data_IF_592681473373
#
_entry.id   IF_592681473373
#
_cell.length_a   1.000
_cell.length_b   1.000
_cell.length_c   1.000
_cell.angle_alpha   90.00
_cell.angle_beta   90.00
_cell.angle_gamma   90.00
#
_symmetry.space_group_name_H-M   'P 1'
#
loop_
_entity.id
_entity.type
_entity.pdbx_description
1 polymer ?
#
# COMPACT_ATOMS: atom_id res chain seq x y z
N UNK A 1 9.95 -4.92 -0.65
CA UNK A 1 8.90 -4.31 0.19
C UNK A 1 10.31 -3.37 1.18
N UNK A 2 10.37 -1.91 0.44
CA UNK A 2 11.01 -0.94 0.79
C UNK A 2 11.03 -0.48 2.50
N UNK A 3 11.94 0.40 3.21
CA UNK A 3 11.36 0.78 4.24
C UNK A 3 11.07 1.60 4.60
N UNK A 4 10.09 2.11 5.85
CA UNK A 4 9.83 3.04 5.72
C UNK A 4 10.10 3.91 7.23
N UNK A 5 10.09 5.02 7.01
CA UNK A 5 10.47 5.78 8.01
C UNK A 5 9.75 6.99 8.31
N UNK A 6 9.77 6.99 9.65
CA UNK A 6 8.83 8.60 10.46
C UNK A 6 9.59 9.63 10.05
N UNK A 7 9.35 10.63 9.03
CA UNK A 7 10.09 12.28 9.29
C UNK A 7 8.73 13.38 9.79
N UNK A 8 9.73 14.72 9.73
CA UNK A 8 9.45 16.07 10.37
C UNK A 8 9.54 16.74 8.71
N UNK A 9 8.08 16.78 7.63
CA UNK A 9 8.15 18.22 6.69
C UNK A 9 8.57 19.02 7.34
N UNK A 10 9.98 20.00 7.37
CA UNK A 10 10.10 21.13 7.75
C UNK A 10 9.28 22.31 7.04
N UNK A 11 9.02 21.92 6.07
CA UNK A 11 8.36 22.75 5.16
C UNK A 11 6.75 23.17 5.32
N UNK A 12 6.32 22.12 5.66
CA UNK A 12 4.68 21.93 5.99
C UNK A 12 4.79 21.51 7.25
N UNK A 13 5.50 21.72 8.30
CA UNK A 13 5.61 21.32 9.61
C UNK A 13 4.89 20.16 10.29
N UNK A 14 4.80 18.82 8.98
CA UNK A 14 4.02 17.90 9.31
C UNK A 14 5.16 17.21 9.50
N UNK A 15 4.24 15.55 10.60
CA UNK A 15 4.59 14.56 10.23
C UNK A 15 4.44 13.50 9.28
N UNK A 16 5.14 12.82 8.55
CA UNK A 16 4.99 12.12 7.41
C UNK A 16 5.65 10.93 7.38
N UNK A 17 5.41 10.12 6.47
CA UNK A 17 5.91 8.37 5.99
C UNK A 17 6.79 8.84 5.17
N UNK A 18 7.81 8.13 5.00
CA UNK A 18 8.79 8.24 3.83
C UNK A 18 9.09 6.77 3.30
N UNK A 19 8.57 6.36 2.17
CA UNK A 19 8.99 5.06 1.64
C UNK A 19 10.54 4.95 0.75
N UNK A 20 11.03 4.52 0.83
CA UNK A 20 12.15 3.89 -0.39
C UNK A 20 11.71 3.23 -1.03
N UNK A 21 11.43 4.25 -2.61
CA UNK A 21 10.94 2.67 -3.56
C UNK A 21 12.91 2.20 -4.30
N UNK A 22 13.05 0.85 -3.86
CA UNK A 22 14.15 0.21 -4.25
C UNK A 22 14.58 0.52 -5.89
N UNK A 23 15.58 0.69 -5.94
CA UNK A 23 16.40 0.97 -7.32
C UNK A 23 16.72 -0.20 -7.82
N UNK A 24 16.92 -1.53 -7.24
CA UNK A 24 17.53 -2.77 -7.61
C UNK A 24 16.56 -3.34 -9.22
N UNK A 25 15.42 -2.43 -9.39
CA UNK A 25 14.70 -3.11 -10.67
C UNK A 25 14.61 -2.18 -11.97
N UNK A 26 15.06 -1.12 -11.65
CA UNK A 26 14.55 0.35 -12.18
C UNK A 26 15.28 0.14 -13.78
N UNK A 27 14.50 0.73 -14.93
CA UNK A 27 14.68 0.76 -16.25
C UNK A 27 14.99 2.11 -16.42
N UNK A 28 15.12 2.98 -17.71
CA UNK A 28 14.92 3.93 -18.35
C UNK A 28 13.52 4.20 -18.49
N UNK A 29 12.37 5.05 -18.21
CA UNK A 29 11.16 4.98 -18.77
C UNK A 29 10.23 4.38 -17.46
N UNK A 30 10.94 3.96 -16.06
CA UNK A 30 10.14 4.14 -14.98
C UNK A 30 9.91 4.89 -13.97
N UNK A 31 10.50 6.49 -14.39
CA UNK A 31 10.51 7.41 -13.61
C UNK A 31 9.24 7.77 -13.95
N UNK A 32 9.14 8.29 -15.31
CA UNK A 32 7.42 8.40 -15.86
C UNK A 32 6.60 7.88 -15.49
N UNK A 33 6.75 6.48 -15.73
CA UNK A 33 5.44 5.59 -15.37
C UNK A 33 4.64 5.94 -14.26
N UNK A 34 5.87 6.01 -12.84
CA UNK A 34 5.83 6.03 -11.21
C UNK A 34 5.29 7.21 -10.97
N UNK A 35 5.31 8.67 -11.72
CA UNK A 35 5.02 9.84 -11.94
C UNK A 35 3.53 9.77 -12.29
N UNK A 36 3.07 9.37 -13.30
CA UNK A 36 1.88 8.70 -13.43
C UNK A 36 1.00 8.38 -12.59
N UNK A 37 1.36 6.97 -12.25
CA UNK A 37 0.21 6.17 -11.22
C UNK A 37 0.34 7.00 -9.84
N UNK A 38 1.52 7.87 -9.76
CA UNK A 38 1.52 9.03 -8.11
C UNK A 38 0.36 10.01 -8.55
N UNK A 39 0.43 10.67 -9.91
CA UNK A 39 -0.59 11.74 -10.06
C UNK A 39 -2.15 10.97 -9.63
N UNK A 40 -2.51 9.71 -10.70
CA UNK A 40 -3.68 9.13 -10.01
C UNK A 40 -3.88 8.68 -8.96
N UNK A 41 -3.01 8.06 -7.98
CA UNK A 41 -2.72 7.67 -6.23
C UNK A 41 -3.54 9.35 -5.37
N UNK A 42 -2.68 10.58 -5.71
CA UNK A 42 -2.58 11.54 -5.06
C UNK A 42 -4.50 12.14 -5.17
N UNK A 43 -5.19 11.63 -6.64
CA UNK A 43 -6.18 12.14 -6.46
C UNK A 43 -7.49 11.20 -5.53
N UNK A 44 -6.88 9.97 -5.44
CA UNK A 44 -7.51 9.07 -4.18
C UNK A 44 -8.22 10.00 -3.07
N UNK A 45 -9.13 10.54 -2.78
CA UNK A 45 -9.54 11.49 -1.38
C UNK A 45 -10.41 10.73 -0.40
N UNK A 46 -9.82 9.84 -0.09
CA UNK A 46 -10.95 9.14 0.96
C UNK A 46 -10.29 8.74 2.34
N UNK A 47 -10.96 8.67 4.01
CA UNK A 47 -11.07 8.55 5.05
C UNK A 47 -10.15 6.97 5.02
N UNK A 48 -10.48 6.16 4.57
CA UNK A 48 -10.14 4.86 4.67
C UNK A 48 -9.04 4.30 3.95
N UNK A 49 -8.21 5.41 2.96
CA UNK A 49 -7.19 5.24 2.17
C UNK A 49 -6.36 6.41 2.50
N UNK A 50 -4.89 5.76 2.82
CA UNK A 50 -3.96 6.94 3.06
C UNK A 50 -3.50 7.84 1.85
N UNK A 51 -3.52 9.03 2.39
CA UNK A 51 -2.91 10.01 1.57
C UNK A 51 -1.26 9.96 1.11
N UNK A 52 -1.16 10.04 -0.37
CA UNK A 52 -0.22 10.42 -0.67
C UNK A 52 -0.09 11.79 -1.07
N UNK A 53 1.45 12.17 -0.52
CA UNK A 53 1.74 13.60 -0.68
C UNK A 53 2.47 14.00 -1.93
N UNK A 54 3.73 13.00 -2.19
CA UNK A 54 4.91 13.15 -3.14
C UNK A 54 5.68 12.39 -3.39
N UNK A 55 6.50 12.25 -4.72
CA UNK A 55 7.39 11.55 -4.94
C UNK A 55 8.90 12.52 -5.09
N UNK A 56 9.80 12.23 -4.14
CA UNK A 56 10.91 13.03 -4.05
C UNK A 56 12.12 12.19 -4.29
N UNK A 57 13.04 13.08 -5.42
CA UNK A 57 14.11 12.24 -5.84
C UNK A 57 14.92 12.36 -4.61
N UNK A 58 15.97 11.23 -4.63
CA UNK A 58 17.12 10.57 -3.52
C UNK A 58 18.07 10.02 -4.30
N UNK A 59 19.61 10.05 -3.47
CA UNK A 59 20.32 9.36 -4.14
C UNK A 59 19.73 7.26 -3.81
N UNK A 60 18.88 7.26 -3.05
CA UNK A 60 18.34 5.67 -2.76
C UNK A 60 17.23 5.27 -3.75
N UNK A 61 17.21 5.80 -4.77
CA UNK A 61 16.21 6.23 -5.36
C UNK A 61 14.85 7.01 -5.05
N UNK A 62 13.80 7.14 -5.81
CA UNK A 62 12.65 8.07 -4.88
C UNK A 62 11.74 7.53 -4.02
N UNK A 63 11.74 8.76 -3.23
CA UNK A 63 10.69 8.59 -1.51
C UNK A 63 9.64 8.84 -1.79
N UNK A 64 8.68 7.95 -1.84
CA UNK A 64 7.62 8.34 -1.83
C UNK A 64 6.88 9.06 -0.47
N UNK A 65 5.93 10.06 -0.25
CA UNK A 65 5.71 10.82 0.78
C UNK A 65 4.33 10.65 1.07
N UNK A 66 4.10 10.11 2.00
CA UNK A 66 2.66 10.09 2.60
C UNK A 66 2.45 10.13 3.65
N UNK A 67 0.71 10.00 4.02
CA UNK A 67 0.51 10.75 5.29
C UNK A 67 0.74 9.55 6.31
N UNK A 68 1.22 10.46 7.99
CA UNK A 68 1.69 9.19 8.64
C UNK A 68 0.28 8.51 9.85
N UNK A 69 -0.06 8.04 9.70
CA UNK A 69 -1.21 6.87 10.34
C UNK A 69 -0.76 6.59 11.04
N UNK A 70 -0.85 6.81 12.83
CA UNK A 70 -0.89 6.53 14.39
C UNK A 70 -1.56 5.21 13.99
N UNK A 71 -1.09 4.48 14.90
CA UNK A 71 -1.26 2.79 15.14
C UNK A 71 -0.51 1.65 14.60
N UNK A 72 -1.33 0.38 14.65
CA UNK A 72 -0.47 -0.12 14.16
C UNK A 72 -1.41 -1.23 12.65
N UNK A 73 -0.52 -2.04 12.20
CA UNK A 73 -1.60 -2.68 11.47
C UNK A 73 -2.27 -3.95 11.74
N UNK A 74 -3.13 -4.01 10.85
CA UNK A 74 -4.16 -4.88 10.78
C UNK A 74 -4.16 -6.08 11.35
N UNK A 75 -2.54 -6.78 10.95
CA UNK A 75 -1.63 -7.22 11.06
C UNK A 75 -1.53 -7.79 12.74
N UNK A 76 -1.05 -6.98 12.88
CA UNK A 76 -0.17 -6.65 14.48
C UNK A 76 -1.58 -6.53 15.40
N UNK A 77 -2.44 -5.53 14.75
CA UNK A 77 -4.13 -5.64 16.00
C UNK A 77 -4.68 -6.62 16.05
N UNK A 78 -4.85 -7.57 14.99
CA UNK A 78 -5.11 -8.94 15.39
C UNK A 78 -4.55 -9.87 16.22
N UNK A 79 -3.23 -10.26 15.67
CA UNK A 79 -2.55 -10.98 16.88
C UNK A 79 -2.36 -10.59 18.25
N UNK A 80 -2.85 -8.95 18.85
CA UNK A 80 -3.15 -8.63 19.61
C UNK A 80 -4.12 -8.91 20.52
N UNK A 81 -5.72 -8.78 19.58
CA UNK A 81 -6.54 -8.74 20.20
C UNK A 81 -7.42 -10.41 20.10
N UNK A 82 -6.30 -10.93 19.24
CA UNK A 82 -6.57 -12.73 19.76
C UNK A 82 -6.44 -13.24 21.05
N UNK A 83 -5.20 -12.56 21.52
CA UNK A 83 -4.92 -12.68 23.44
C UNK A 83 -5.75 -12.34 23.98
N UNK A 84 -6.88 -11.61 23.20
CA UNK A 84 -7.76 -11.08 24.43
C UNK A 84 -9.38 -11.23 23.81
N UNK A 85 -9.23 -12.14 23.13
CA UNK A 85 -10.97 -12.93 23.36
C UNK A 85 -11.18 -13.16 21.58
N UNK A 86 -10.25 -11.79 20.85
CA UNK A 86 -10.39 -11.79 19.37
C UNK A 86 -11.18 -10.60 19.01
N UNK A 87 -12.01 -10.80 17.56
CA UNK A 87 -12.86 -9.73 17.27
C UNK A 87 -14.37 -10.42 17.22
N UNK A 88 -15.40 -9.33 17.65
CA UNK A 88 -16.84 -9.82 17.50
C UNK A 88 -16.70 -9.82 15.95
N UNK A 89 -18.07 -10.12 15.52
CA UNK A 89 -18.56 -9.80 14.47
C UNK A 89 -18.73 -8.58 14.00
N UNK A 90 -19.41 -7.95 14.61
CA UNK A 90 -19.61 -6.07 14.11
C UNK A 90 -18.33 -5.67 14.69
N UNK A 91 -17.68 -5.78 15.41
CA UNK A 91 -15.85 -5.15 14.75
C UNK A 91 -15.44 -5.46 13.84
N UNK A 92 -15.23 -6.92 13.47
CA UNK A 92 -14.81 -7.00 12.71
C UNK A 92 -15.69 -6.56 10.89
N UNK A 93 -17.13 -6.70 10.57
CA UNK A 93 -17.92 -6.08 10.40
C UNK A 93 -17.40 -4.83 9.77
N UNK A 94 -16.88 -3.37 11.11
CA UNK A 94 -16.93 -2.22 10.35
C UNK A 94 -15.48 -2.27 10.25
N UNK A 95 -14.27 -3.26 10.32
CA UNK A 95 -13.14 -2.63 9.57
C UNK A 95 -13.21 -3.58 8.53
N UNK A 96 -13.93 -4.44 8.02
CA UNK A 96 -14.18 -4.85 6.22
C UNK A 96 -14.54 -3.95 5.93
N UNK A 97 -15.86 -3.17 6.09
CA UNK A 97 -16.64 -2.19 5.44
C UNK A 97 -16.24 -1.25 5.34
N UNK A 98 -14.83 -0.60 6.02
CA UNK A 98 -14.26 0.44 6.31
C UNK A 98 -13.19 0.01 4.95
N UNK A 99 -12.32 -0.97 5.10
CA UNK A 99 -11.66 -1.72 3.78
C UNK A 99 -12.11 -1.35 2.41
N UNK A 100 -13.79 -1.90 2.30
CA UNK A 100 -14.03 -1.93 1.08
C UNK A 100 -14.16 -0.27 0.71
N UNK A 101 -14.86 0.84 1.64
CA UNK A 101 -15.13 1.56 0.90
C UNK A 101 -13.84 2.17 0.20
N UNK A 102 -12.42 1.92 1.26
CA UNK A 102 -11.81 2.62 0.89
C UNK A 102 -11.37 2.03 -0.73
N UNK A 103 -11.26 0.73 -0.85
CA UNK A 103 -11.03 0.23 -2.34
C UNK A 103 -11.75 0.57 -3.43
N UNK A 104 -13.16 0.90 -2.88
CA UNK A 104 -14.15 1.73 -3.86
C UNK A 104 -13.63 2.91 -4.48
N UNK A 105 -13.17 3.57 -3.23
CA UNK A 105 -12.63 4.77 -4.03
C UNK A 105 -11.31 4.89 -4.93
N UNK A 106 -10.62 3.97 -4.52
CA UNK A 106 -9.30 3.48 -5.40
C UNK A 106 -9.53 3.39 -6.76
N UNK A 107 -10.96 2.18 -6.75
CA UNK A 107 -11.07 1.63 -8.36
C UNK A 107 -11.65 2.84 -8.96
N UNK A 108 -12.51 3.67 -8.41
CA UNK A 108 -13.36 4.71 -8.72
C UNK A 108 -11.64 5.76 -9.56
N UNK A 109 -10.84 5.41 -9.41
CA UNK A 109 -10.17 6.43 -10.12
C UNK A 109 -9.06 5.54 -11.11
N UNK A 110 -9.62 4.16 -11.32
CA UNK A 110 -9.27 3.09 -12.28
C UNK A 110 -7.97 2.77 -11.94
N UNK A 111 -7.32 2.38 -10.61
CA UNK A 111 -6.32 2.22 -9.92
C UNK A 111 -6.93 0.84 -9.07
N UNK A 112 -6.07 -0.07 -9.05
CA UNK A 112 -6.04 -1.68 -8.47
C UNK A 112 -5.03 -1.38 -7.27
N UNK A 113 -5.08 -2.11 -6.08
CA UNK A 113 -4.61 -2.43 -4.90
C UNK A 113 -3.64 -3.10 -5.45
N UNK A 114 -3.45 -4.00 -6.18
CA UNK A 114 -2.55 -5.28 -6.05
C UNK A 114 -1.66 -5.95 -4.84
N UNK A 115 -1.49 -5.24 -3.65
CA UNK A 115 -1.22 -6.49 -3.11
C UNK A 115 -2.20 -6.10 -1.40
N UNK A 116 -3.58 -6.00 -1.71
CA UNK A 116 -4.31 -5.88 -0.33
C UNK A 116 -3.94 -7.22 0.66
N UNK A 117 -3.91 -6.86 2.34
CA UNK A 117 -3.41 -7.65 2.99
C UNK A 117 -3.34 -6.89 4.74
N UNK A 118 -3.47 -7.37 5.82
CA UNK A 118 -3.51 -6.97 6.80
C UNK A 118 -2.81 -6.13 6.93
N UNK A 119 -1.11 -6.62 6.60
CA UNK A 119 -0.16 -6.05 6.84
C UNK A 119 -0.20 -4.97 5.95
N UNK A 120 -1.29 -4.29 5.29
CA UNK A 120 -1.32 -2.90 4.31
C UNK A 120 -2.21 -2.23 4.59
N UNK A 121 -2.98 -2.33 5.79
CA UNK A 121 -3.85 -1.83 6.60
C UNK A 121 -3.33 -1.55 7.74
N UNK A 122 -3.58 0.08 7.98
CA UNK A 122 -3.51 -0.19 9.61
C UNK A 122 -4.81 0.43 9.99
N UNK A 123 -4.66 0.39 11.64
CA UNK A 123 -5.88 0.44 12.28
C UNK A 123 -5.31 1.21 13.38
N UNK A 124 -6.30 2.63 13.02
CA UNK A 124 -5.47 4.20 14.10
C UNK A 124 -6.98 4.09 14.56
N UNK A 125 -7.43 4.98 15.66
CA UNK A 125 -8.61 5.30 16.60
C UNK A 125 -9.44 4.73 15.95
N UNK A 126 -9.01 3.36 16.07
CA UNK A 126 -10.72 2.44 15.32
C UNK A 126 -10.79 2.44 14.26
N UNK A 127 -10.69 3.34 13.45
CA UNK A 127 -10.68 3.36 11.55
C UNK A 127 -9.60 2.25 10.97
N UNK A 128 -10.11 1.75 9.87
CA UNK A 128 -8.85 0.60 9.00
C UNK A 128 -8.76 2.17 7.55
N UNK A 129 -7.63 2.15 7.71
CA UNK A 129 -6.92 2.96 6.58
C UNK A 129 -5.91 2.15 5.73
N UNK A 130 -6.27 2.16 4.20
CA UNK A 130 -5.02 1.30 3.11
C UNK A 130 -4.25 2.04 2.73
N UNK A 131 -3.11 1.01 2.94
CA UNK A 131 -1.78 1.85 2.92
C UNK A 131 -1.15 1.38 1.34
N UNK A 132 -0.16 1.79 0.40
CA UNK A 132 0.77 1.10 -0.30
C UNK A 132 -0.03 0.44 -1.59
N UNK A 133 -0.73 1.44 -1.95
CA UNK A 133 -1.97 1.71 -3.49
C UNK A 133 -1.38 2.26 -4.66
N UNK A 134 -1.26 1.73 -5.74
CA UNK A 134 -1.70 2.73 -7.24
C UNK A 134 -0.05 1.91 -7.54
N UNK A 135 1.07 1.01 -7.05
CA UNK A 135 2.22 0.89 -7.54
C UNK A 135 2.01 -0.54 -8.24
N UNK A 136 0.68 -1.67 -8.13
CA UNK A 136 0.81 -2.87 -8.46
C UNK A 136 1.17 -2.92 -9.77
N UNK A 137 1.15 -2.22 -10.51
CA UNK A 137 2.30 -2.49 -11.86
C UNK A 137 3.12 -2.23 -12.14
N UNK A 138 4.07 -1.66 -11.45
CA UNK A 138 5.12 -1.01 -11.45
C UNK A 138 6.04 -2.36 -10.80
N UNK A 139 4.95 -2.93 -9.41
CA UNK A 139 5.56 -4.40 -8.89
C UNK A 139 5.39 -5.31 -9.56
N UNK A 140 4.44 -5.29 -10.46
CA UNK A 140 4.13 -6.60 -11.87
C UNK A 140 5.06 -6.39 -12.41
N UNK A 141 5.74 -5.29 -13.09
CA UNK A 141 6.85 -5.17 -14.00
C UNK A 141 8.41 -5.44 -12.94
N UNK A 142 8.08 -4.90 -11.97
CA UNK A 142 9.78 -5.66 -11.38
C UNK A 142 9.98 -7.34 -11.07
N UNK A 143 8.71 -8.17 -10.71
CA UNK A 143 9.24 -9.15 -10.48
C UNK A 143 8.66 -10.02 -12.13
N UNK A 144 8.29 -9.62 -12.76
CA UNK A 144 8.53 -9.99 -14.37
C UNK A 144 10.01 -9.93 -14.91
N UNK A 145 10.92 -8.54 -14.17
CA UNK A 145 12.07 -8.40 -14.94
C UNK A 145 12.95 -9.46 -14.37
N UNK A 146 12.56 -10.85 -13.43
CA UNK A 146 13.38 -11.31 -12.80
C UNK A 146 13.30 -12.54 -13.23
N UNK A 147 13.86 -13.44 -14.17
CA UNK A 147 14.14 -14.73 -14.76
C UNK A 147 14.07 -15.83 -13.96
N UNK A 148 12.93 -16.91 -13.43
CA UNK A 148 12.46 -17.52 -12.95
C UNK A 148 11.96 -17.26 -11.60
N UNK A 149 11.59 -15.92 -11.51
CA UNK A 149 10.80 -15.56 -10.45
C UNK A 149 9.38 -15.59 -10.63
N UNK A 150 8.54 -15.93 -10.16
CA UNK A 150 7.06 -16.40 -9.64
C UNK A 150 6.47 -15.18 -10.07
N UNK A 151 5.39 -15.13 -10.79
CA UNK A 151 4.67 -13.89 -11.45
C UNK A 151 3.92 -13.36 -9.94
N UNK A 152 4.55 -12.92 -9.12
CA UNK A 152 4.19 -12.49 -7.75
C UNK A 152 4.15 -11.03 -8.02
N UNK A 153 3.47 -9.68 -8.06
CA UNK A 153 3.24 -8.63 -7.14
C UNK A 153 2.44 -8.81 -6.23
N UNK A 154 2.06 -9.61 -5.38
CA UNK A 154 1.35 -9.64 -4.27
C UNK A 154 1.98 -10.46 -3.55
N UNK A 155 0.91 -10.83 -2.48
CA UNK A 155 1.54 -11.66 -0.91
C UNK A 155 0.55 -13.07 -1.75
N UNK A 156 1.38 -14.26 -1.80
CA UNK A 156 0.50 -15.35 -2.19
C UNK A 156 -0.46 -15.69 -1.44
N UNK A 157 -0.60 -15.77 -0.18
CA UNK A 157 -1.86 -16.12 0.27
C UNK A 157 -2.87 -15.18 0.48
N UNK A 158 -2.67 -14.29 -0.17
CA UNK A 158 -4.15 -13.30 -0.36
C UNK A 158 -3.97 -12.72 -2.16
N UNK A 159 -3.61 -13.47 -3.33
CA UNK A 159 -4.01 -13.42 -4.07
C UNK A 159 -4.76 -14.50 -5.10
N UNK A 160 -5.88 -13.87 -5.96
CA UNK A 160 -6.82 -14.47 -6.86
C UNK A 160 -6.01 -15.67 -7.18
N UNK A 161 -7.09 -16.86 -7.29
CA UNK A 161 -6.82 -17.88 -7.95
C UNK A 161 -5.74 -18.13 -9.49
N UNK A 162 -6.76 -17.00 -10.10
CA UNK A 162 -6.28 -16.36 -11.45
C UNK A 162 -5.19 -15.57 -11.68
N UNK A 163 -4.54 -15.25 -11.04
CA UNK A 163 -3.45 -14.38 -10.58
C UNK A 163 -2.23 -14.90 -10.00
N UNK A 164 -2.50 -16.41 -9.63
CA UNK A 164 -1.58 -17.63 -9.13
C UNK A 164 -1.16 -18.11 -10.76
N UNK A 165 -1.29 -17.86 -11.51
CA UNK A 165 -0.98 -18.50 -12.58
C UNK A 165 -0.65 -20.30 -12.39
N UNK A 166 -2.42 -20.24 -12.26
CA UNK A 166 -2.68 -21.94 -12.82
C UNK A 166 -2.23 -21.37 -14.47
N UNK A 167 -1.22 -22.49 -14.86
CA UNK A 167 -1.00 -23.18 -15.89
C UNK A 167 -1.52 -24.45 -15.67
N UNK A 168 -3.07 -24.16 -17.36
CA UNK A 168 -3.30 -25.41 -18.01
C UNK A 168 -2.77 -26.50 -18.38
#
# INVERSE_FOLDING_TARGET
MGEVFLAFDRSTQQTVALKVVREESRMPGDDEALRQELLLARSVGHPNVCRVHDLAPSPWGPILVMEQIPGQTLHTHIRKRKAQGGYTADEFRKIASEVCNGLAAIHAQGLVHGDLKPGNVMVSEGRAVILDFGFAQERARASARRPGAPPDGGTPNYMSPTSRGSRR
#
